data_IF_184960141447
#
_entry.id   IF_184960141447
#
_cell.length_a   1.000
_cell.length_b   1.000
_cell.length_c   1.000
_cell.angle_alpha   90.00
_cell.angle_beta   90.00
_cell.angle_gamma   90.00
#
_symmetry.space_group_name_H-M   'P 1'
#
loop_
_entity.id
_entity.type
_entity.pdbx_description
1 polymer ?
#
# COMPACT_ATOMS: atom_id res chain seq x y z
N UNK A 1 29.85 -4.61 -31.45
CA UNK A 1 30.59 -5.11 -32.25
C UNK A 1 32.09 -5.46 -31.51
N UNK A 2 31.38 -6.27 -29.95
CA UNK A 2 32.45 -6.78 -29.18
C UNK A 2 32.81 -7.94 -29.46
N UNK A 3 34.41 -8.34 -29.88
CA UNK A 3 35.06 -9.55 -30.36
C UNK A 3 34.02 -10.42 -29.04
N UNK A 4 34.52 -11.40 -29.36
CA UNK A 4 34.33 -12.64 -28.17
C UNK A 4 35.52 -13.43 -27.77
N UNK A 5 35.79 -13.10 -26.24
CA UNK A 5 37.26 -13.78 -25.52
C UNK A 5 37.48 -14.90 -25.82
N UNK A 6 39.04 -14.95 -26.16
CA UNK A 6 39.85 -16.02 -26.37
C UNK A 6 39.52 -17.56 -25.46
N UNK A 7 39.55 -18.73 -25.94
CA UNK A 7 39.62 -19.32 -25.39
C UNK A 7 40.65 -19.71 -24.04
N UNK A 8 41.61 -18.82 -24.45
CA UNK A 8 43.01 -19.16 -23.20
C UNK A 8 42.40 -18.17 -22.25
N UNK A 9 41.30 -17.01 -22.36
CA UNK A 9 41.50 -16.28 -21.49
C UNK A 9 40.44 -16.62 -20.20
N UNK A 10 39.44 -17.91 -20.47
CA UNK A 10 38.59 -18.31 -19.93
C UNK A 10 39.02 -18.97 -19.14
N UNK A 11 40.31 -20.28 -19.37
CA UNK A 11 40.52 -20.95 -18.48
C UNK A 11 41.26 -20.52 -17.36
N UNK A 12 42.10 -19.04 -17.38
CA UNK A 12 42.95 -17.99 -16.69
C UNK A 12 41.79 -17.92 -15.38
N UNK A 13 40.50 -17.05 -16.00
CA UNK A 13 39.34 -17.16 -14.83
C UNK A 13 39.00 -18.20 -14.06
N UNK A 14 39.20 -19.49 -14.82
CA UNK A 14 38.56 -20.50 -13.73
C UNK A 14 39.42 -21.34 -13.03
N UNK A 15 40.94 -21.36 -13.02
CA UNK A 15 42.43 -21.51 -12.67
C UNK A 15 41.75 -20.52 -10.66
N UNK A 16 41.58 -19.14 -11.23
CA UNK A 16 41.81 -19.18 -10.23
C UNK A 16 40.55 -18.52 -8.67
N UNK A 17 39.17 -19.27 -9.28
CA UNK A 17 37.99 -19.33 -8.70
C UNK A 17 38.18 -20.91 -7.88
N UNK A 18 39.35 -21.66 -7.85
CA UNK A 18 39.39 -22.54 -7.26
C UNK A 18 40.30 -22.98 -5.89
N UNK A 19 40.88 -21.97 -6.12
CA UNK A 19 42.22 -21.33 -4.86
C UNK A 19 41.79 -20.30 -3.39
N UNK A 20 40.38 -19.58 -3.62
CA UNK A 20 39.66 -19.59 -2.56
C UNK A 20 39.04 -19.75 -1.15
N UNK A 21 39.04 -19.47 0.14
CA UNK A 21 38.07 -20.12 1.07
C UNK A 21 36.78 -19.80 0.76
N UNK A 22 36.07 -21.06 1.16
CA UNK A 22 34.84 -21.09 0.56
C UNK A 22 33.58 -19.94 1.86
N UNK A 23 34.13 -19.09 2.76
CA UNK A 23 33.69 -17.81 3.14
C UNK A 23 33.51 -16.59 1.87
N UNK A 24 34.52 -16.91 1.04
CA UNK A 24 34.48 -15.66 -0.03
C UNK A 24 33.56 -16.08 -1.24
N UNK A 25 33.52 -17.50 -1.57
CA UNK A 25 32.71 -18.01 -2.92
C UNK A 25 31.15 -17.74 -2.29
N UNK A 26 30.56 -17.57 -1.00
CA UNK A 26 29.71 -16.91 -1.18
C UNK A 26 28.87 -15.71 -1.09
N UNK A 27 29.75 -14.73 -0.83
CA UNK A 27 30.04 -13.56 -1.03
C UNK A 27 30.03 -13.26 -2.71
N UNK A 28 30.65 -13.64 -3.57
CA UNK A 28 30.64 -13.56 -4.68
C UNK A 28 29.38 -14.18 -5.33
N UNK A 29 29.26 -15.47 -5.11
CA UNK A 29 27.67 -15.93 -5.83
C UNK A 29 26.82 -14.96 -5.39
N UNK A 30 26.87 -14.19 -4.25
CA UNK A 30 25.42 -13.16 -4.07
C UNK A 30 25.58 -12.07 -4.38
N UNK A 31 27.08 -11.54 -5.41
CA UNK A 31 27.08 -9.97 -5.57
C UNK A 31 26.73 -10.54 -7.29
N UNK A 32 26.91 -11.97 -8.08
CA UNK A 32 26.76 -12.07 -9.79
C UNK A 32 24.75 -11.84 -10.03
N UNK A 33 24.41 -11.95 -9.09
CA UNK A 33 22.89 -11.75 -10.18
C UNK A 33 22.48 -10.00 -9.95
N UNK A 34 23.52 -9.29 -10.16
CA UNK A 34 23.30 -7.80 -10.56
C UNK A 34 22.60 -8.29 -12.06
N UNK A 35 21.37 -8.37 -12.44
CA UNK A 35 20.25 -8.01 -13.34
C UNK A 35 20.83 -6.72 -13.66
N UNK A 36 21.53 -5.95 -14.79
CA UNK A 36 21.40 -4.86 -15.44
C UNK A 36 19.72 -4.06 -15.27
N UNK A 37 19.55 -3.41 -14.16
CA UNK A 37 18.32 -2.69 -14.79
C UNK A 37 17.96 -1.75 -15.77
N UNK A 38 17.98 -2.81 -16.92
CA UNK A 38 18.03 -1.95 -18.05
C UNK A 38 16.75 -0.91 -18.07
N UNK A 39 16.74 0.42 -17.80
CA UNK A 39 14.96 0.99 -17.84
C UNK A 39 15.03 1.07 -19.31
N UNK A 40 13.54 0.53 -19.64
CA UNK A 40 12.72 -0.12 -20.53
C UNK A 40 13.24 1.84 -21.24
N UNK A 41 13.70 1.87 -22.70
CA UNK A 41 14.01 2.84 -23.19
C UNK A 41 12.67 3.96 -23.65
N UNK A 42 11.37 3.40 -23.31
CA UNK A 42 10.02 3.93 -24.02
C UNK A 42 9.53 4.26 -22.29
N UNK A 43 9.57 5.56 -22.18
CA UNK A 43 9.44 6.60 -21.71
C UNK A 43 8.15 7.41 -22.64
N UNK A 44 7.21 6.65 -22.47
CA UNK A 44 6.12 7.96 -23.24
C UNK A 44 6.09 9.07 -22.63
N UNK A 45 6.66 9.83 -24.46
CA UNK A 45 6.92 11.06 -24.15
C UNK A 45 5.74 11.95 -23.69
N UNK A 46 6.03 13.39 -22.96
CA UNK A 46 5.10 13.98 -22.00
C UNK A 46 3.59 13.70 -23.21
N UNK A 47 2.36 13.50 -22.91
CA UNK A 47 1.08 13.77 -23.27
C UNK A 47 0.90 15.19 -24.11
N UNK A 48 0.12 15.07 -25.10
CA UNK A 48 -0.15 16.58 -25.50
C UNK A 48 -1.50 16.85 -24.26
N UNK A 49 -2.08 18.37 -24.11
CA UNK A 49 -2.61 18.84 -23.56
C UNK A 49 -3.95 18.33 -23.04
N UNK A 50 -3.86 17.85 -22.35
CA UNK A 50 -5.41 16.71 -21.29
C UNK A 50 -6.27 17.55 -21.65
N UNK A 51 -7.06 16.82 -22.67
CA UNK A 51 -8.19 16.69 -23.04
C UNK A 51 -8.63 16.36 -21.57
N UNK A 52 -10.18 16.94 -20.93
CA UNK A 52 -10.43 16.33 -19.70
C UNK A 52 -11.47 15.20 -19.78
N UNK A 53 -10.31 14.44 -18.93
CA UNK A 53 -10.98 12.97 -18.90
C UNK A 53 -11.74 12.91 -18.29
N UNK A 54 -13.36 12.76 -18.56
CA UNK A 54 -14.19 12.38 -17.16
C UNK A 54 -13.95 11.11 -16.41
N UNK A 55 -13.79 10.25 -17.54
CA UNK A 55 -13.20 8.85 -16.79
C UNK A 55 -12.33 8.90 -15.62
N UNK A 56 -10.75 9.73 -15.76
CA UNK A 56 -10.39 9.80 -14.71
C UNK A 56 -10.84 10.39 -13.81
N UNK A 57 -11.35 11.49 -13.86
CA UNK A 57 -12.09 12.09 -12.24
C UNK A 57 -12.93 11.25 -11.46
N UNK A 58 -14.14 10.12 -12.30
CA UNK A 58 -14.71 9.42 -11.79
C UNK A 58 -13.72 8.40 -11.05
N UNK A 59 -12.31 7.60 -11.68
CA UNK A 59 -11.80 6.97 -10.85
C UNK A 59 -11.21 7.72 -9.55
N UNK A 60 -10.64 8.80 -9.63
CA UNK A 60 -10.80 9.88 -8.34
C UNK A 60 -11.62 9.94 -7.46
N UNK A 61 -12.27 10.62 -7.77
CA UNK A 61 -13.96 10.54 -7.17
C UNK A 61 -14.30 8.95 -5.84
N UNK A 62 -14.42 8.16 -7.02
CA UNK A 62 -14.63 6.64 -6.14
C UNK A 62 -13.73 6.44 -5.71
N UNK A 63 -12.45 6.57 -5.89
CA UNK A 63 -11.23 6.29 -5.47
C UNK A 63 -11.01 6.87 -3.86
N UNK A 64 -11.71 8.02 -3.77
CA UNK A 64 -11.44 8.83 -2.54
C UNK A 64 -12.73 8.65 -1.66
N UNK A 65 -14.58 8.50 -2.24
CA UNK A 65 -15.51 8.12 -1.85
C UNK A 65 -15.19 7.15 -1.30
N UNK A 66 -14.80 5.66 -2.26
CA UNK A 66 -14.43 4.17 -1.71
C UNK A 66 -14.06 4.13 -0.15
N UNK A 67 -12.55 4.89 -0.47
CA UNK A 67 -11.87 5.19 1.09
C UNK A 67 -12.47 5.77 2.59
N UNK A 68 -13.22 6.66 1.85
CA UNK A 68 -13.60 7.27 3.09
C UNK A 68 -15.24 6.44 3.45
N UNK A 69 -15.95 5.73 2.72
CA UNK A 69 -16.69 5.05 3.03
C UNK A 69 -16.35 3.56 3.80
N UNK A 70 -15.10 2.96 3.40
CA UNK A 70 -14.15 2.02 3.67
C UNK A 70 -13.71 2.57 5.33
N UNK A 71 -12.84 3.75 5.51
CA UNK A 71 -12.65 3.71 6.87
C UNK A 71 -14.05 4.12 7.68
N UNK A 72 -15.17 4.73 7.58
CA UNK A 72 -15.93 4.91 8.07
C UNK A 72 -17.13 3.90 8.80
N UNK A 73 -17.41 2.55 7.85
CA UNK A 73 -17.36 1.49 8.17
C UNK A 73 -16.61 0.50 8.47
N UNK A 74 -15.51 0.22 8.16
CA UNK A 74 -14.36 -0.40 9.48
C UNK A 74 -14.80 0.43 10.69
N UNK A 75 -14.41 1.55 10.60
CA UNK A 75 -14.67 1.84 12.30
C UNK A 75 -16.07 1.65 13.09
N UNK A 76 -17.55 1.43 12.54
CA UNK A 76 -18.09 1.10 12.80
C UNK A 76 -18.43 -0.50 13.07
N UNK A 77 -17.83 -1.29 12.31
CA UNK A 77 -17.56 -2.64 12.26
C UNK A 77 -16.80 -2.76 13.71
N UNK A 78 -15.42 -1.92 14.03
CA UNK A 78 -14.45 -2.29 15.15
C UNK A 78 -15.29 -1.68 15.92
N UNK A 79 -16.18 -0.58 16.98
CA UNK A 79 -16.61 -0.30 17.64
C UNK A 79 -17.91 -1.66 17.80
N UNK A 80 -18.67 -2.02 17.09
CA UNK A 80 -19.71 -3.11 17.64
C UNK A 80 -18.97 -4.30 17.60
N UNK A 81 -17.77 -4.62 17.65
CA UNK A 81 -17.12 -5.58 18.42
C UNK A 81 -15.79 -5.12 19.56
N UNK A 82 -16.39 -3.78 20.24
CA UNK A 82 -15.84 -3.67 21.09
C UNK A 82 -14.17 -2.69 20.94
N UNK A 83 -14.29 -2.58 20.07
CA UNK A 83 -12.96 -1.80 19.54
C UNK A 83 -11.83 -2.34 20.19
N UNK A 84 -10.66 -1.62 20.32
CA UNK A 84 -9.35 -1.90 20.69
C UNK A 84 -9.17 -2.99 22.08
N UNK A 85 -10.55 -3.17 22.48
CA UNK A 85 -10.39 -3.84 23.63
C UNK A 85 -11.73 -4.96 23.62
N UNK A 86 -12.53 -5.20 22.61
CA UNK A 86 -13.27 -6.11 22.09
C UNK A 86 -12.23 -7.00 21.98
N UNK A 87 -11.27 -7.63 21.98
CA UNK A 87 -9.72 -8.95 20.94
C UNK A 87 -10.73 -9.14 20.25
N UNK A 88 -11.40 -8.67 18.66
CA UNK A 88 -11.90 -9.41 17.92
C UNK A 88 -11.27 -8.65 16.52
N UNK A 89 -10.58 -7.52 16.55
CA UNK A 89 -10.07 -6.95 15.93
C UNK A 89 -9.37 -7.70 14.01
N UNK A 90 -8.42 -8.74 14.53
CA UNK A 90 -7.45 -9.40 13.70
C UNK A 90 -8.65 -10.41 12.96
N UNK A 91 -10.53 -11.10 13.90
CA UNK A 91 -11.27 -10.96 13.15
C UNK A 91 -11.69 -10.48 12.37
N UNK A 92 -12.59 -8.90 12.36
CA UNK A 92 -12.67 -7.75 11.60
C UNK A 92 -11.76 -8.12 10.26
N UNK A 93 -10.57 -7.83 10.51
CA UNK A 93 -9.86 -7.33 9.39
C UNK A 93 -9.58 -8.91 8.30
N UNK A 94 -9.49 -10.05 8.90
CA UNK A 94 -9.74 -11.21 8.51
C UNK A 94 -11.20 -11.47 7.55
N UNK A 95 -12.12 -11.05 7.93
CA UNK A 95 -13.61 -11.40 7.50
C UNK A 95 -13.67 -9.91 6.29
N UNK A 96 -13.01 -9.05 6.64
CA UNK A 96 -12.75 -7.95 5.42
C UNK A 96 -12.25 -8.90 4.05
N UNK A 97 -10.63 -9.03 4.23
CA UNK A 97 -10.77 -9.63 3.13
C UNK A 97 -11.23 -11.18 2.28
N UNK A 98 -11.68 -11.37 3.94
CA UNK A 98 -12.93 -12.57 3.27
C UNK A 98 -13.90 -11.91 1.95
N UNK A 99 -14.73 -10.93 2.69
CA UNK A 99 -15.56 -10.68 1.68
C UNK A 99 -14.85 -10.23 0.12
N UNK A 100 -13.78 -9.48 0.14
CA UNK A 100 -12.64 -8.92 -0.75
C UNK A 100 -12.83 -10.56 -2.15
N UNK A 101 -12.35 -11.53 -1.44
CA UNK A 101 -11.92 -12.89 -1.72
C UNK A 101 -13.51 -13.13 -2.72
N UNK A 102 -14.76 -13.66 -1.82
CA UNK A 102 -15.60 -13.50 -2.61
C UNK A 102 -16.33 -12.98 -3.28
N UNK A 103 -15.58 -11.48 -3.59
CA UNK A 103 -16.03 -10.45 -4.88
C UNK A 103 -14.88 -10.75 -5.56
N UNK A 104 -13.61 -11.33 -5.55
CA UNK A 104 -12.85 -11.96 -7.03
C UNK A 104 -13.27 -12.61 -6.80
N UNK A 105 -14.14 -13.76 -6.39
CA UNK A 105 -14.83 -15.09 -7.45
C UNK A 105 -15.95 -14.82 -8.06
N UNK A 106 -16.85 -13.86 -7.44
CA UNK A 106 -17.99 -13.64 -8.21
C UNK A 106 -17.24 -12.99 -9.47
N UNK A 107 -16.83 -11.54 -9.61
CA UNK A 107 -15.81 -11.13 -10.46
C UNK A 107 -15.24 -12.35 -11.86
N UNK A 108 -14.50 -13.60 -11.59
CA UNK A 108 -14.33 -14.46 -12.09
C UNK A 108 -15.23 -15.20 -12.62
N UNK A 109 -16.70 -15.82 -11.98
CA UNK A 109 -17.70 -16.58 -12.00
C UNK A 109 -18.22 -15.71 -13.22
N UNK A 110 -18.57 -14.29 -12.84
CA UNK A 110 -19.05 -13.67 -14.36
C UNK A 110 -18.75 -12.98 -15.10
N UNK A 111 -16.97 -13.04 -15.09
CA UNK A 111 -16.30 -12.71 -16.18
C UNK A 111 -16.78 -11.37 -16.68
N UNK A 112 -16.71 -10.49 -15.69
CA UNK A 112 -17.13 -8.74 -15.73
C UNK A 112 -16.40 -8.35 -14.72
N UNK A 113 -15.90 -7.04 -15.09
CA UNK A 113 -15.43 -6.63 -13.85
C UNK A 113 -16.52 -5.05 -13.82
N UNK A 114 -17.62 -4.69 -13.57
CA UNK A 114 -18.17 -3.60 -13.12
C UNK A 114 -17.38 -1.89 -13.31
N UNK A 115 -16.36 -1.79 -12.22
CA UNK A 115 -15.35 -0.83 -12.41
C UNK A 115 -15.08 -0.67 -13.63
N UNK A 116 -14.85 -1.59 -14.87
CA UNK A 116 -14.35 -0.75 -16.06
C UNK A 116 -15.81 0.42 -16.54
N UNK A 117 -16.91 0.07 -16.11
CA UNK A 117 -18.13 1.02 -16.71
C UNK A 117 -17.69 2.43 -16.03
N UNK A 118 -17.25 2.45 -14.90
CA UNK A 118 -17.11 4.08 -14.22
C UNK A 118 -16.20 5.11 -15.43
N UNK A 119 -15.48 4.08 -15.60
CA UNK A 119 -14.25 4.56 -16.66
C UNK A 119 -15.02 4.86 -18.09
N UNK A 120 -16.35 4.96 -18.63
CA UNK A 120 -16.63 4.95 -19.52
C UNK A 120 -16.32 4.41 -20.61
N UNK A 121 -15.95 3.09 -20.39
CA UNK A 121 -15.17 1.86 -21.55
C UNK A 121 -15.54 0.89 -21.65
N UNK A 122 -15.47 0.67 -22.73
CA UNK A 122 -16.14 -1.07 -23.13
C UNK A 122 -16.17 -2.13 -21.85
N UNK A 123 -16.74 -2.75 -21.30
CA UNK A 123 -16.47 -3.81 -20.26
C UNK A 123 -15.38 -4.93 -20.33
N UNK A 124 -14.42 -4.73 -19.13
CA UNK A 124 -12.81 -5.66 -19.46
C UNK A 124 -13.45 -7.04 -19.02
N UNK A 125 -13.36 -7.71 -19.53
CA UNK A 125 -13.43 -9.26 -19.05
C UNK A 125 -12.16 -9.12 -18.29
N UNK A 126 -13.15 -9.69 -17.01
CA UNK A 126 -11.85 -10.67 -15.68
C UNK A 126 -11.65 -12.56 -15.94
N UNK A 127 -11.89 -13.07 -16.75
CA UNK A 127 -11.62 -14.42 -16.41
C UNK A 127 -10.58 -15.26 -15.25
N UNK A 128 -11.19 -15.98 -15.22
CA UNK A 128 -9.92 -16.84 -14.07
C UNK A 128 -8.87 -16.83 -14.54
N UNK A 129 -8.24 -16.23 -13.69
CA UNK A 129 -6.32 -16.41 -13.81
C UNK A 129 -5.56 -17.82 -14.36
N UNK A 130 -5.36 -18.04 -15.48
CA UNK A 130 -4.72 -18.77 -15.66
C UNK A 130 -3.32 -19.39 -15.03
N UNK A 131 -2.62 -19.31 -13.51
CA UNK A 131 -1.69 -19.59 -12.42
C UNK A 131 -1.05 -20.68 -12.70
N UNK A 132 0.07 -20.87 -12.98
CA UNK A 132 0.70 -22.32 -12.32
C UNK A 132 0.95 -22.26 -11.03
N UNK A 133 1.26 -23.31 -10.42
CA UNK A 133 1.92 -23.37 -8.48
C UNK A 133 3.04 -22.25 -8.27
N UNK A 134 4.01 -22.37 -9.68
CA UNK A 134 4.84 -21.36 -9.28
C UNK A 134 4.61 -19.58 -9.41
N UNK A 135 3.37 -19.23 -10.26
CA UNK A 135 2.79 -18.38 -10.06
C UNK A 135 2.51 -17.82 -8.89
N UNK A 136 2.25 -18.62 -8.21
CA UNK A 136 1.10 -18.25 -6.76
C UNK A 136 1.89 -18.27 -5.94
N UNK A 137 3.22 -19.64 -5.66
CA UNK A 137 4.10 -19.05 -4.95
C UNK A 137 5.00 -18.09 -5.01
N UNK A 138 5.58 -17.17 -6.22
CA UNK A 138 6.08 -16.20 -6.47
C UNK A 138 5.16 -14.51 -6.37
N UNK A 139 3.71 -15.08 -5.99
CA UNK A 139 2.29 -14.57 -5.94
C UNK A 139 1.97 -14.13 -4.16
N UNK A 140 2.91 -15.10 -2.98
CA UNK A 140 2.68 -15.14 -1.54
C UNK A 140 3.39 -14.10 -0.93
N UNK A 141 4.61 -13.80 -1.03
CA UNK A 141 4.83 -12.16 -0.52
C UNK A 141 4.46 -11.13 -0.30
N UNK A 142 3.42 -11.07 -1.90
CA UNK A 142 2.46 -9.85 -2.13
C UNK A 142 1.33 -9.59 -1.51
N UNK A 143 0.79 -11.37 -1.09
CA UNK A 143 0.02 -11.85 -0.60
C UNK A 143 -0.40 -11.47 1.38
N UNK A 144 1.04 -11.65 1.46
CA UNK A 144 1.31 -11.74 2.77
C UNK A 144 1.30 -10.28 3.35
N UNK A 145 2.22 -9.45 2.53
CA UNK A 145 2.23 -7.67 2.96
C UNK A 145 1.41 -7.08 2.58
N UNK A 146 0.17 -7.85 1.90
CA UNK A 146 -1.12 -7.19 1.78
C UNK A 146 -2.03 -7.72 2.99
N UNK A 147 -1.92 -8.38 3.10
CA UNK A 147 -2.90 -9.19 4.53
C UNK A 147 -2.00 -8.41 5.88
N UNK A 148 -0.59 -8.32 6.09
CA UNK A 148 0.04 -7.64 7.29
C UNK A 148 -0.21 -6.21 7.30
N UNK A 149 -0.36 -5.36 5.96
CA UNK A 149 -0.58 -4.15 5.82
C UNK A 149 -1.98 -3.86 6.33
N UNK A 150 -2.47 -4.38 5.70
CA UNK A 150 -4.20 -4.40 5.93
C UNK A 150 -4.70 -4.40 7.56
N UNK A 151 -4.01 -5.67 8.38
CA UNK A 151 -4.23 -5.83 9.70
C UNK A 151 -3.87 -5.04 10.40
N UNK A 152 -2.66 -4.38 10.19
CA UNK A 152 -2.13 -3.83 10.71
C UNK A 152 -3.13 -2.36 10.68
N UNK A 153 -3.03 -2.23 9.57
CA UNK A 153 -3.69 -0.61 9.26
C UNK A 153 -5.61 -0.67 10.16
N UNK A 154 -5.92 -2.29 10.46
CA UNK A 154 -7.34 -2.27 10.93
C UNK A 154 -6.99 -1.79 12.43
N UNK A 155 -6.01 -2.44 12.99
CA UNK A 155 -5.44 -2.07 14.67
C UNK A 155 -5.48 -1.06 14.70
N UNK A 156 -4.55 -0.27 14.11
CA UNK A 156 -4.12 1.40 13.76
C UNK A 156 -5.47 2.38 13.82
N UNK A 157 -6.28 1.60 12.82
CA UNK A 157 -7.75 2.40 13.15
C UNK A 157 -8.43 1.98 14.00
N UNK A 158 -8.73 1.36 14.85
CA UNK A 158 -9.22 0.34 15.63
C UNK A 158 -9.25 0.96 17.18
N UNK A 159 -7.93 1.45 16.90
CA UNK A 159 -7.09 1.87 18.39
C UNK A 159 -7.27 3.53 18.37
N UNK A 160 -7.30 4.27 17.48
CA UNK A 160 -7.29 5.51 16.98
C UNK A 160 -7.50 6.33 15.76
N UNK A 161 -8.63 6.70 15.15
CA UNK A 161 -8.81 6.52 13.61
C UNK A 161 -8.63 7.91 12.81
N UNK A 162 -8.07 8.84 13.78
CA UNK A 162 -7.68 10.16 13.34
C UNK A 162 -6.26 10.03 13.57
N UNK A 163 -5.72 9.79 14.26
CA UNK A 163 -4.15 9.84 14.79
C UNK A 163 -3.54 8.69 13.83
N UNK A 164 -4.41 7.54 13.71
CA UNK A 164 -3.76 6.53 12.43
C UNK A 164 -3.71 7.09 11.45
N UNK A 165 -5.09 7.79 10.68
CA UNK A 165 -4.38 8.66 9.08
C UNK A 165 -3.44 9.43 9.01
N UNK A 166 -3.00 10.35 10.53
CA UNK A 166 -1.42 10.94 10.49
C UNK A 166 -0.57 10.16 10.20
N UNK A 167 -0.61 8.62 11.08
CA UNK A 167 0.46 8.30 11.01
C UNK A 167 0.78 7.49 9.37
N UNK A 168 0.04 7.04 9.28
CA UNK A 168 -0.51 6.47 7.60
C UNK A 168 -0.03 7.45 6.98
N UNK A 169 0.36 8.71 6.97
CA UNK A 169 0.59 9.48 6.30
C UNK A 169 2.03 9.83 6.16
N UNK A 170 3.02 9.05 7.37
CA UNK A 170 4.38 8.79 6.91
C UNK A 170 5.20 7.19 6.25
N UNK A 171 3.99 6.99 5.52
CA UNK A 171 4.30 5.80 4.87
C UNK A 171 5.80 6.15 4.04
N UNK A 172 6.21 7.27 3.32
CA UNK A 172 7.43 7.45 2.55
C UNK A 172 8.41 7.03 3.05
N UNK A 173 8.42 7.48 4.34
CA UNK A 173 9.69 6.87 5.39
C UNK A 173 9.84 6.11 5.57
N UNK A 174 8.94 4.67 5.93
CA UNK A 174 8.78 3.74 5.96
C UNK A 174 9.49 2.73 4.13
N UNK A 175 9.09 3.33 3.45
CA UNK A 175 9.17 3.35 2.12
C UNK A 175 10.60 3.51 1.66
N UNK A 176 10.70 4.38 1.89
CA UNK A 176 12.51 4.91 1.50
C UNK A 176 13.43 3.95 2.76
N UNK A 177 12.66 3.80 4.00
CA UNK A 177 13.78 2.72 4.87
C UNK A 177 14.00 1.24 3.97
N UNK A 178 12.75 0.62 4.05
CA UNK A 178 12.71 -0.55 3.29
C UNK A 178 13.41 -0.39 2.04
N UNK A 179 13.15 0.61 1.01
CA UNK A 179 13.55 0.35 0.03
C UNK A 179 15.43 0.45 -0.41
N UNK A 180 15.42 1.46 0.53
CA UNK A 180 17.08 1.54 0.80
C UNK A 180 18.08 -0.30 1.76
N UNK A 181 17.26 -0.53 2.86
CA UNK A 181 17.89 -1.59 3.09
C UNK A 181 17.98 -2.57 2.73
N UNK A 182 16.39 -3.25 2.39
CA UNK A 182 16.32 -4.54 1.64
C UNK A 182 16.98 -4.58 0.27
N UNK A 183 16.35 -3.29 -0.39
CA UNK A 183 16.33 -3.50 -1.80
C UNK A 183 17.66 -2.34 -2.89
N UNK A 184 18.22 -1.71 -1.98
CA UNK A 184 19.56 -0.94 -2.31
C UNK A 184 19.34 0.23 -3.02
N UNK A 185 18.31 1.05 -3.02
CA UNK A 185 17.21 1.93 -3.66
C UNK A 185 17.65 3.28 -2.49
N UNK A 186 18.25 3.80 -2.45
CA UNK A 186 18.76 4.78 -1.28
C UNK A 186 17.56 6.02 -2.18
N UNK A 187 17.09 7.04 -1.09
CA UNK A 187 16.16 8.17 -2.30
C UNK A 187 16.98 8.99 -1.60
N UNK A 188 16.73 10.07 -3.07
CA UNK A 188 17.80 11.59 -3.60
C UNK A 188 17.70 12.09 -2.30
N UNK A 189 18.99 13.53 -2.17
CA UNK A 189 19.02 14.03 -0.49
C UNK A 189 17.72 14.97 -0.55
N UNK A 190 17.34 15.27 -1.80
CA UNK A 190 16.03 16.57 -1.84
C UNK A 190 14.79 15.53 -1.14
N UNK A 191 15.04 14.08 -1.13
CA UNK A 191 13.68 13.40 -0.59
C UNK A 191 13.94 13.07 0.97
N UNK A 192 15.22 13.09 1.17
CA UNK A 192 16.06 12.87 3.00
C UNK A 192 15.46 13.89 3.28
N UNK A 193 15.64 14.98 2.99
CA UNK A 193 15.17 16.31 3.44
C UNK A 193 13.26 16.69 3.78
N UNK A 194 12.57 16.02 2.42
CA UNK A 194 11.22 16.01 3.14
C UNK A 194 11.04 15.20 4.08
N UNK A 195 11.23 13.71 3.99
CA UNK A 195 11.26 12.43 5.08
C UNK A 195 11.28 13.17 6.25
N UNK A 196 12.64 14.08 6.81
CA UNK A 196 12.40 14.85 7.54
C UNK A 196 11.60 15.74 8.37
N UNK A 197 10.83 16.35 7.31
CA UNK A 197 9.77 17.17 7.91
C UNK A 197 8.67 16.06 8.05
N UNK A 198 7.99 15.32 7.06
CA UNK A 198 6.79 14.11 7.46
C UNK A 198 7.14 13.57 8.74
N UNK A 199 8.28 12.96 9.54
CA UNK A 199 8.47 12.70 10.95
C UNK A 199 8.18 13.87 11.19
N UNK A 200 8.75 15.23 11.37
CA UNK A 200 8.59 15.84 12.43
C UNK A 200 7.05 16.49 12.44
N UNK A 201 6.50 16.23 11.28
CA UNK A 201 4.94 16.28 11.52
C UNK A 201 3.99 15.29 11.88
N UNK A 202 4.28 14.64 11.75
CA UNK A 202 3.59 12.99 12.48
C UNK A 202 3.69 13.21 14.09
N UNK A 203 5.77 13.90 14.29
CA UNK A 203 5.91 13.49 15.80
C UNK A 203 5.05 14.85 16.75
N UNK A 204 4.79 16.67 15.64
CA UNK A 204 4.22 17.61 16.38
C UNK A 204 2.19 16.94 16.77
N UNK A 205 2.04 16.20 15.37
CA UNK A 205 0.53 15.99 15.32
C UNK A 205 0.12 15.09 17.08
N UNK A 206 1.21 14.66 16.94
CA UNK A 206 1.44 13.64 18.76
C UNK A 206 1.72 14.50 19.92
N UNK A 207 1.50 15.80 19.80
CA UNK A 207 1.83 16.66 21.19
C UNK A 207 0.65 16.87 21.84
N UNK A 208 0.10 17.36 22.92
CA UNK A 208 -0.74 17.67 23.07
C UNK A 208 -0.54 18.42 24.40
N UNK A 209 -1.09 19.90 24.30
CA UNK A 209 -0.87 21.14 25.25
C UNK A 209 -1.69 20.91 26.40
N UNK A 210 -0.98 20.90 27.76
CA UNK A 210 -1.56 20.55 28.85
C UNK A 210 -1.80 22.18 29.02
N UNK A 211 -3.24 22.33 29.27
CA UNK A 211 -4.34 23.42 29.17
C UNK A 211 -4.06 24.42 30.84
N UNK A 212 -3.59 22.89 32.06
CA UNK A 212 -3.44 23.90 32.88
C UNK A 212 -1.96 24.44 33.27
N UNK A 213 -0.95 23.53 32.73
CA UNK A 213 0.29 23.92 33.10
C UNK A 213 1.21 24.79 31.59
N UNK A 214 0.70 24.75 30.49
CA UNK A 214 0.61 25.62 29.08
C UNK A 214 1.95 24.14 28.93
N UNK A 215 2.51 23.37 29.19
CA UNK A 215 3.64 22.06 29.04
C UNK A 215 2.54 21.28 27.77
N UNK A 216 3.71 21.30 26.78
CA UNK A 216 3.54 19.74 25.75
C UNK A 216 4.09 18.61 26.15
N UNK A 217 3.31 17.54 25.99
CA UNK A 217 3.05 16.58 26.14
C UNK A 217 3.08 15.34 25.69
N UNK A 218 3.52 14.44 24.96
CA UNK A 218 3.34 13.16 24.07
C UNK A 218 2.38 12.34 24.89
N UNK A 219 1.06 13.02 23.79
CA UNK A 219 -0.56 11.86 24.08
C UNK A 219 -1.09 11.61 23.27
N UNK A 220 -0.62 10.24 22.44
CA UNK A 220 -1.37 9.58 21.24
C UNK A 220 -1.56 8.22 21.81
N UNK A 221 -2.25 7.60 20.87
CA UNK A 221 -2.49 6.05 21.30
C UNK A 221 -1.29 5.03 20.66
N UNK A 222 -0.78 4.78 21.92
CA UNK A 222 0.60 3.55 21.35
C UNK A 222 0.18 2.73 20.29
N UNK A 223 -0.82 2.64 20.41
CA UNK A 223 -1.45 1.09 19.10
C UNK A 223 -1.70 1.45 17.67
N UNK A 224 -2.01 3.15 17.66
CA UNK A 224 -2.14 3.43 16.65
C UNK A 224 -0.81 3.57 15.88
N UNK A 225 0.31 4.43 16.71
CA UNK A 225 1.69 4.57 16.18
C UNK A 225 2.22 2.99 15.77
N UNK A 226 1.80 2.11 16.84
CA UNK A 226 2.82 0.70 16.44
C UNK A 226 2.34 0.00 14.95
N UNK A 227 1.07 -0.27 15.45
CA UNK A 227 0.15 -0.64 14.09
C UNK A 227 0.65 0.11 13.02
N UNK A 228 0.19 1.10 12.73
CA UNK A 228 0.20 2.44 11.72
C UNK A 228 1.62 2.01 11.09
N UNK A 229 2.96 2.20 11.48
CA UNK A 229 4.17 2.00 11.39
C UNK A 229 4.64 0.55 10.97
N UNK A 230 4.20 -0.23 11.64
CA UNK A 230 3.82 -2.02 10.68
C UNK A 230 3.30 -1.98 9.57
N UNK A 231 2.17 -1.03 9.31
CA UNK A 231 1.21 -1.51 8.29
C UNK A 231 2.30 -0.72 7.16
N UNK A 232 2.38 0.60 7.45
CA UNK A 232 3.21 1.55 6.58
C UNK A 232 4.51 0.58 6.00
N UNK A 233 5.16 -0.27 7.16
CA UNK A 233 6.49 -1.48 6.39
C UNK A 233 5.93 -2.11 5.22
N UNK A 234 4.95 -2.76 5.97
CA UNK A 234 4.59 -3.97 5.12
C UNK A 234 3.69 -3.32 3.49
N UNK A 235 3.21 -2.13 3.43
CA UNK A 235 2.64 -1.36 2.36
C UNK A 235 3.94 -1.38 1.86
N UNK A 236 5.48 -0.53 2.37
CA UNK A 236 6.14 -0.68 1.39
C UNK A 236 6.68 -2.13 1.05
N UNK A 237 7.28 -3.16 2.12
CA UNK A 237 7.18 -4.46 1.05
C UNK A 237 6.37 -4.57 -0.03
N UNK A 238 5.10 -4.77 -0.07
CA UNK A 238 3.94 -4.95 -0.76
C UNK A 238 4.26 -4.44 -2.47
N UNK A 239 4.43 -3.34 -1.98
CA UNK A 239 4.89 -2.02 -3.53
C UNK A 239 6.03 -2.55 -3.75
N UNK A 240 6.88 -3.09 -2.88
CA UNK A 240 8.76 -3.60 -3.82
C UNK A 240 8.19 -4.82 -4.38
N UNK A 241 7.82 -5.79 -3.77
CA UNK A 241 7.58 -7.66 -4.17
C UNK A 241 6.66 -7.24 -5.35
N UNK A 242 5.59 -6.61 -5.57
CA UNK A 242 4.62 -6.21 -6.79
C UNK A 242 5.59 -5.96 -7.77
N UNK A 243 6.07 -4.97 -7.61
CA UNK A 243 6.78 -4.38 -9.01
C UNK A 243 7.93 -5.58 -9.60
N UNK A 244 8.27 -6.46 -8.36
CA UNK A 244 9.21 -7.18 -8.65
C UNK A 244 8.17 -8.53 -9.61
N UNK A 245 7.21 -8.34 -9.25
CA UNK A 245 6.27 -9.41 -9.93
C UNK A 245 5.86 -9.24 -10.82
N UNK A 246 5.13 -8.08 -10.91
CA UNK A 246 5.06 -7.00 -12.53
C UNK A 246 6.39 -7.26 -13.85
N UNK A 247 7.15 -7.83 -13.35
CA UNK A 247 8.37 -7.70 -14.68
C UNK A 247 8.77 -9.23 -14.39
N UNK A 248 8.11 -9.93 -14.22
CA UNK A 248 8.41 -11.70 -14.87
C UNK A 248 7.92 -12.08 -15.71
N UNK A 249 8.86 -12.80 -16.45
CA UNK A 249 8.39 -12.89 -17.92
C UNK A 249 7.11 -14.06 -17.90
N UNK A 250 6.36 -13.75 -18.85
CA UNK A 250 5.04 -14.46 -18.69
C UNK A 250 3.44 -14.61 -17.52
N UNK A 251 3.93 -13.50 -16.96
CA UNK A 251 3.26 -13.57 -15.95
C UNK A 251 2.26 -13.00 -16.11
N UNK A 252 2.31 -11.69 -16.92
CA UNK A 252 1.41 -10.82 -17.16
C UNK A 252 -0.06 -11.38 -18.03
N UNK A 253 0.40 -12.24 -18.73
CA UNK A 253 -0.29 -12.94 -19.61
C UNK A 253 -1.10 -13.78 -19.14
N UNK A 254 -0.69 -14.59 -18.21
CA UNK A 254 -1.29 -16.02 -17.16
C UNK A 254 -1.86 -15.03 -16.46
N UNK A 255 -1.80 -14.02 -15.82
CA UNK A 255 -2.71 -13.44 -14.70
C UNK A 255 -4.16 -12.74 -15.50
N UNK A 256 -3.63 -12.54 -16.56
CA UNK A 256 -4.80 -11.75 -17.60
C UNK A 256 -5.15 -10.25 -17.39
N UNK A 257 -4.08 -9.76 -16.44
CA UNK A 257 -4.34 -8.37 -16.19
C UNK A 257 -4.06 -8.09 -14.73
N UNK A 258 -3.97 -6.55 -14.61
CA UNK A 258 -3.38 -5.95 -13.37
C UNK A 258 -4.73 -6.20 -12.08
N UNK A 259 -5.87 -6.31 -12.78
CA UNK A 259 -6.92 -6.64 -12.04
C UNK A 259 -7.18 -8.36 -10.94
N UNK A 260 -6.64 -8.58 -12.41
CA UNK A 260 -6.98 -10.58 -11.68
C UNK A 260 -5.86 -10.57 -10.64
N UNK A 261 -4.64 -9.52 -10.83
CA UNK A 261 -3.15 -10.16 -9.95
C UNK A 261 -3.91 -9.20 -8.11
N UNK A 262 -4.37 -8.34 -8.50
CA UNK A 262 -4.86 -7.46 -7.46
C UNK A 262 -5.75 -8.81 -6.60
N UNK A 263 -7.11 -9.45 -7.34
CA UNK A 263 -7.51 -10.33 -6.82
C UNK A 263 -7.06 -11.02 -6.15
N UNK A 264 -6.25 -11.83 -6.83
CA UNK A 264 -5.82 -13.02 -6.52
C UNK A 264 -4.71 -12.84 -5.30
N UNK A 265 -4.17 -11.41 -5.31
CA UNK A 265 -3.36 -11.25 -3.97
C UNK A 265 -4.13 -10.57 -2.87
N UNK A 266 -5.65 -10.34 -3.34
CA UNK A 266 -6.41 -10.44 -1.57
C UNK A 266 -7.10 -12.16 -1.05
N UNK A 267 -6.89 -12.71 -2.02
CA UNK A 267 -7.60 -14.48 -1.87
C UNK A 267 -6.67 -14.61 -1.29
N UNK A 268 -5.17 -14.39 -1.31
CA UNK A 268 -4.07 -14.85 -1.15
C UNK A 268 -3.75 -14.39 0.57
N UNK A 269 -3.87 -12.91 0.54
CA UNK A 269 -4.73 -12.27 1.43
C UNK A 269 -5.28 -12.99 2.62
N UNK A 270 -6.46 -13.19 2.31
CA UNK A 270 -7.69 -14.15 3.11
C UNK A 270 -7.45 -14.93 3.82
N UNK A 271 -6.52 -16.31 2.85
CA UNK A 271 -6.17 -17.50 3.28
C UNK A 271 -4.84 -17.27 4.36
N UNK A 272 -3.66 -16.65 3.84
CA UNK A 272 -2.92 -16.28 4.93
C UNK A 272 -3.42 -15.81 6.21
N UNK A 273 -4.49 -14.72 6.64
CA UNK A 273 -4.41 -13.90 7.70
C UNK A 273 -5.82 -15.27 8.25
N UNK A 274 -6.23 -16.05 7.56
CA UNK A 274 -7.45 -17.23 8.38
C UNK A 274 -6.89 -17.98 9.64
N UNK A 275 -5.59 -18.41 9.16
CA UNK A 275 -4.64 -19.12 10.48
C UNK A 275 -4.58 -18.23 11.39
N UNK A 276 -3.65 -17.35 11.22
CA UNK A 276 -3.52 -15.83 12.30
C UNK A 276 -4.92 -15.55 12.91
N UNK A 277 -5.96 -15.28 12.36
CA UNK A 277 -7.39 -15.07 13.14
C UNK A 277 -7.78 -16.47 14.02
N UNK A 278 -7.57 -17.53 13.82
CA UNK A 278 -7.86 -18.59 14.49
C UNK A 278 -6.89 -18.93 15.30
N UNK A 279 -5.78 -18.44 14.95
CA UNK A 279 -4.52 -18.92 16.54
C UNK A 279 -4.53 -17.78 17.48
N UNK A 280 -5.21 -16.34 16.99
CA UNK A 280 -5.26 -15.18 17.63
C UNK A 280 -6.62 -14.71 19.03
N UNK A 281 -7.62 -14.86 18.14
CA UNK A 281 -8.65 -15.17 18.60
C UNK A 281 -9.80 -16.09 18.54
N UNK A 282 -9.44 -17.17 18.19
CA UNK A 282 -10.34 -18.33 18.33
C UNK A 282 -11.35 -18.45 19.55
N UNK A 283 -10.60 -18.14 20.53
CA UNK A 283 -11.15 -18.32 21.71
C UNK A 283 -12.67 -17.14 21.86
N UNK A 284 -12.29 -16.24 21.03
CA UNK A 284 -13.74 -15.18 21.21
C UNK A 284 -14.48 -15.32 20.15
N UNK A 285 -14.40 -16.04 19.07
CA UNK A 285 -15.52 -16.56 17.89
C UNK A 285 -16.83 -16.94 18.36
N UNK A 286 -16.72 -17.92 19.20
CA UNK A 286 -17.92 -17.84 20.00
C UNK A 286 -19.27 -16.81 20.57
N UNK A 287 -18.38 -15.30 21.05
CA UNK A 287 -18.53 -14.25 21.09
C UNK A 287 -18.83 -13.55 19.59
N UNK A 288 -18.13 -13.70 18.97
CA UNK A 288 -18.09 -12.75 17.45
C UNK A 288 -19.42 -13.23 16.60
N UNK A 289 -19.68 -14.49 17.04
CA UNK A 289 -20.81 -15.45 16.05
C UNK A 289 -21.82 -15.14 16.77
N UNK A 290 -22.23 -14.50 18.36
CA UNK A 290 -23.00 -14.05 18.23
C UNK A 290 -23.59 -12.78 18.26
N UNK A 291 -22.54 -11.97 18.40
CA UNK A 291 -22.43 -10.37 17.74
C UNK A 291 -23.04 -10.41 16.24
N UNK A 292 -21.86 -11.06 15.29
CA UNK A 292 -22.50 -11.06 14.20
C UNK A 292 -24.34 -11.34 13.28
N UNK A 293 -25.22 -12.26 14.11
CA UNK A 293 -26.49 -12.66 14.68
C UNK A 293 -27.54 -11.44 14.73
N UNK A 294 -26.98 -11.10 15.90
CA UNK A 294 -27.72 -10.09 16.64
C UNK A 294 -27.34 -8.28 16.67
N UNK A 295 -25.82 -8.14 15.46
CA UNK A 295 -25.42 -6.64 15.69
C UNK A 295 -25.70 -6.09 13.95
N UNK A 296 -26.42 -5.68 13.45
CA UNK A 296 -26.80 -4.73 12.06
C UNK A 296 -26.05 -4.00 11.94
N UNK A 297 -24.99 -3.56 13.35
CA UNK A 297 -23.60 -2.76 12.85
C UNK A 297 -22.68 -3.40 12.34
N UNK A 298 -22.54 -4.20 12.99
CA UNK A 298 -21.23 -5.08 12.35
C UNK A 298 -21.13 -5.85 11.34
N UNK A 299 -22.65 -6.26 10.95
CA UNK A 299 -23.04 -7.10 9.33
C UNK A 299 -22.77 -6.06 8.58
N UNK A 300 -23.42 -4.61 8.76
CA UNK A 300 -23.03 -3.80 7.55
C UNK A 300 -21.82 -3.14 7.71
N UNK A 301 -21.24 -3.14 8.67
CA UNK A 301 -19.90 -2.58 8.87
C UNK A 301 -18.54 -3.54 8.05
N UNK A 302 -18.94 -5.14 8.00
CA UNK A 302 -18.12 -5.90 7.88
C UNK A 302 -17.83 -5.79 6.12
N UNK A 303 -19.62 -5.76 5.89
CA UNK A 303 -19.73 -6.35 4.25
C UNK A 303 -19.23 -4.84 3.79
N UNK A 304 -19.89 -3.65 4.01
CA UNK A 304 -19.82 -2.65 3.22
C UNK A 304 -18.34 -2.27 3.62
N UNK A 305 -17.16 -2.26 4.02
CA UNK A 305 -16.17 -2.41 4.38
C UNK A 305 -15.16 -3.07 3.98
N UNK A 306 -15.63 -4.47 3.51
CA UNK A 306 -14.44 -5.29 2.83
C UNK A 306 -14.74 -4.94 1.30
N UNK A 307 -16.44 -4.80 0.70
CA UNK A 307 -16.46 -4.44 -0.54
C UNK A 307 -15.84 -3.19 -0.70
N UNK A 308 -15.84 -1.75 0.12
CA UNK A 308 -15.61 -0.65 -0.07
C UNK A 308 -13.40 -0.82 -0.37
N UNK A 309 -13.62 -1.48 0.61
CA UNK A 309 -11.76 -1.83 0.61
C UNK A 309 -10.98 -2.47 -0.85
N UNK A 310 -12.06 -3.61 -1.45
CA UNK A 310 -11.44 -4.07 -2.60
C UNK A 310 -11.80 -3.19 -3.54
N UNK A 311 -12.93 -2.27 -3.93
CA UNK A 311 -13.36 -0.99 -4.84
C UNK A 311 -12.57 0.47 -5.31
N UNK A 312 -12.19 0.53 -3.90
CA UNK A 312 -11.50 1.68 -3.93
C UNK A 312 -9.95 1.37 -3.72
N UNK A 313 -9.39 0.36 -3.70
CA UNK A 313 -7.86 -0.25 -4.61
C UNK A 313 -7.75 -0.56 -5.41
N UNK A 314 -8.47 -1.34 -6.51
CA UNK A 314 -8.78 -1.61 -7.56
C UNK A 314 -8.94 -0.18 -8.70
N UNK A 315 -9.72 0.70 -8.17
CA UNK A 315 -9.65 1.79 -8.71
C UNK A 315 -8.40 2.81 -8.48
N UNK A 316 -7.79 2.51 -7.60
CA UNK A 316 -6.25 3.44 -7.64
C UNK A 316 -5.69 2.67 -8.72
N UNK A 317 -5.59 1.34 -8.64
CA UNK A 317 -4.58 0.48 -9.59
C UNK A 317 -4.63 0.53 -10.66
N UNK A 318 -5.95 1.46 -11.16
CA UNK A 318 -6.60 1.73 -12.80
C UNK A 318 -5.85 2.91 -12.77
N UNK A 319 -6.29 3.97 -11.54
CA UNK A 319 -5.79 5.08 -12.03
C UNK A 319 -4.11 5.18 -11.88
N UNK A 320 -3.45 4.32 -11.83
CA UNK A 320 -2.07 3.89 -11.86
C UNK A 320 -1.69 4.33 -13.12
N UNK A 321 -2.07 2.98 -13.57
CA UNK A 321 -1.88 2.70 -14.97
C UNK A 321 -2.64 3.45 -15.89
N UNK A 322 -3.32 4.27 -15.49
CA UNK A 322 -3.73 5.75 -17.18
C UNK A 322 -2.79 6.82 -16.46
N UNK A 323 -2.65 7.30 -15.12
CA UNK A 323 -1.89 8.45 -15.06
C UNK A 323 -0.08 8.50 -14.31
N UNK A 324 0.36 7.32 -14.07
CA UNK A 324 1.34 6.86 -13.71
C UNK A 324 2.29 7.02 -12.72
N UNK A 325 3.23 7.03 -11.90
CA UNK A 325 3.20 6.55 -10.46
C UNK A 325 3.30 8.35 -9.49
N UNK A 326 3.59 9.40 -10.56
CA UNK A 326 4.06 10.43 -9.91
C UNK A 326 2.40 10.82 -9.61
N UNK A 327 1.77 10.84 -10.64
CA UNK A 327 0.47 12.00 -10.43
C UNK A 327 -0.46 10.61 -9.69
N UNK A 328 -0.63 9.53 -9.27
CA UNK A 328 -1.38 8.81 -8.37
C UNK A 328 -0.68 8.92 -6.83
N UNK A 329 0.43 9.11 -7.10
CA UNK A 329 1.54 9.41 -5.56
C UNK A 329 0.61 10.50 -4.89
N UNK A 330 0.50 11.73 -5.65
CA UNK A 330 0.04 12.92 -5.49
C UNK A 330 -1.26 12.98 -5.29
N UNK A 331 -2.30 12.23 -5.98
CA UNK A 331 -3.26 11.79 -5.84
C UNK A 331 -3.60 10.89 -4.45
N UNK A 332 -2.52 10.27 -4.11
CA UNK A 332 -3.00 9.75 -2.94
C UNK A 332 -2.56 10.13 -1.82
N UNK A 333 -1.95 11.33 -1.80
CA UNK A 333 -1.89 12.21 -0.75
C UNK A 333 -2.82 13.65 -0.56
N UNK A 334 -3.60 13.66 -1.47
CA UNK A 334 -4.66 14.61 -1.79
C UNK A 334 -6.19 13.26 -0.64
N UNK A 335 -6.18 11.98 -1.16
CA UNK A 335 -6.46 11.44 -0.58
C UNK A 335 -7.01 11.06 0.89
N UNK A 336 -5.43 11.54 1.24
CA UNK A 336 -5.32 11.50 2.80
C UNK A 336 -5.94 12.67 3.45
N UNK A 337 -5.71 13.87 2.88
CA UNK A 337 -6.16 15.09 3.63
C UNK A 337 -7.86 15.03 3.23
N UNK A 338 -8.32 14.80 2.38
CA UNK A 338 -10.17 14.19 1.96
C UNK A 338 -10.73 13.22 3.32
N UNK A 339 -10.07 11.77 3.28
CA UNK A 339 -10.46 11.02 4.61
C UNK A 339 -10.42 11.23 5.77
N UNK A 340 -9.00 12.45 6.03
CA UNK A 340 -8.55 12.92 7.54
C UNK A 340 -10.26 13.85 7.51
N UNK A 341 -10.62 14.53 6.97
CA UNK A 341 -11.58 15.67 7.31
C UNK A 341 -13.16 15.28 6.89
N UNK A 342 -13.04 14.02 5.97
CA UNK A 342 -14.13 13.48 6.37
C UNK A 342 -14.18 12.75 7.99
N UNK A 343 -13.48 11.65 8.00
CA UNK A 343 -13.43 11.11 9.21
C UNK A 343 -13.53 11.99 10.67
N UNK A 344 -13.00 13.27 10.73
CA UNK A 344 -13.13 14.20 11.41
C UNK A 344 -14.77 14.86 11.93
N UNK A 345 -15.59 14.59 10.78
CA UNK A 345 -16.85 15.15 10.28
C UNK A 345 -17.96 13.84 10.96
N UNK A 346 -17.73 12.56 10.84
CA UNK A 346 -18.20 11.50 10.57
C UNK A 346 -18.12 10.87 12.39
N UNK A 347 -16.53 11.15 13.25
CA UNK A 347 -16.75 10.35 14.41
C UNK A 347 -17.29 11.29 15.33
N UNK A 348 -17.56 12.67 14.87
CA UNK A 348 -17.66 13.97 15.61
C UNK A 348 -16.25 14.60 16.56
N UNK A 349 -15.55 13.31 16.25
CA UNK A 349 -14.00 14.01 16.92
C UNK A 349 -13.13 15.27 16.13
N UNK A 350 -13.52 16.02 17.08
CA UNK A 350 -12.43 17.41 16.24
C UNK A 350 -10.56 16.94 16.49
N UNK A 351 -10.27 17.24 15.40
CA UNK A 351 -8.83 17.51 15.41
C UNK A 351 -8.25 18.41 16.75
N UNK A 352 -7.00 18.43 17.12
CA UNK A 352 -6.75 19.29 18.07
C UNK A 352 -5.74 20.03 16.81
N UNK A 353 -5.26 21.52 17.45
CA UNK A 353 -4.55 22.42 17.07
C UNK A 353 -3.04 21.62 16.26
N UNK A 354 -2.36 20.98 17.09
CA UNK A 354 -1.12 20.58 17.33
C UNK A 354 -1.70 19.39 15.90
N UNK A 355 -2.15 18.19 16.01
CA UNK A 355 -2.89 17.73 15.25
C UNK A 355 -3.40 18.22 13.44
N UNK A 356 -4.02 19.19 13.60
CA UNK A 356 -4.13 19.93 12.17
C UNK A 356 -3.01 20.28 11.86
N UNK A 357 -1.66 21.14 12.50
CA UNK A 357 -0.59 21.72 12.11
C UNK A 357 0.22 20.34 11.72
N UNK A 358 0.35 19.54 12.52
CA UNK A 358 0.96 18.32 12.09
C UNK A 358 1.02 17.67 10.95
N UNK A 359 -0.49 17.69 10.54
CA UNK A 359 -1.13 16.94 9.66
C UNK A 359 -0.61 17.51 8.33
N UNK A 360 -1.00 18.86 8.62
CA UNK A 360 -0.85 19.73 7.21
C UNK A 360 0.39 20.02 6.95
N UNK A 361 1.74 19.73 7.96
CA UNK A 361 2.93 19.27 7.58
C UNK A 361 3.53 18.70 6.89
N UNK A 362 2.85 17.43 7.41
CA UNK A 362 3.22 15.74 7.09
C UNK A 362 2.74 15.74 5.83
N UNK A 363 1.70 16.35 5.17
CA UNK A 363 0.71 16.10 4.19
C UNK A 363 1.75 16.93 2.89
N UNK A 364 2.10 18.37 3.13
CA UNK A 364 2.40 19.00 2.19
C UNK A 364 4.17 18.63 1.97
N UNK A 365 4.89 17.80 2.86
CA UNK A 365 5.73 17.04 2.43
C UNK A 365 5.79 16.12 1.75
N UNK A 366 4.74 15.04 1.78
CA UNK A 366 4.54 13.82 1.08
C UNK A 366 4.29 14.47 -0.30
N UNK A 367 3.66 15.42 -0.19
CA UNK A 367 3.31 16.15 -2.02
C UNK A 367 4.24 16.49 -2.19
N UNK A 368 5.51 16.86 -2.14
CA UNK A 368 6.93 17.56 -1.99
C UNK A 368 7.85 16.29 -2.48
N UNK A 369 7.73 15.26 -1.96
CA UNK A 369 8.64 14.10 -1.78
C UNK A 369 8.35 13.52 -3.12
N UNK A 370 6.78 13.18 -3.11
CA UNK A 370 6.34 12.82 -4.84
C UNK A 370 6.53 13.36 -5.49
N UNK A 371 6.99 15.20 -6.14
CA UNK A 371 7.28 15.80 -7.08
C UNK A 371 8.42 16.31 -7.00
N UNK A 372 9.63 16.38 -5.87
CA UNK A 372 10.93 16.75 -5.88
C UNK A 372 11.76 16.34 -6.76
N UNK A 373 11.73 15.48 -6.97
CA UNK A 373 12.63 14.98 -8.33
C UNK A 373 13.02 15.00 -9.43
N UNK A 374 11.30 15.42 -9.82
CA UNK A 374 10.86 15.70 -11.21
C UNK A 374 11.51 17.75 -10.90
N UNK A 375 11.30 17.63 -10.27
CA UNK A 375 11.22 19.59 -10.47
C UNK A 375 12.90 20.25 -9.91
N UNK A 376 13.45 18.85 -9.25
CA UNK A 376 14.92 19.31 -9.03
C UNK A 376 15.59 18.76 -10.75
N UNK A 377 15.39 17.62 -11.30
CA UNK A 377 15.73 17.84 -12.67
C UNK A 377 15.63 18.59 -13.77
N UNK A 378 14.00 19.32 -13.99
CA UNK A 378 13.55 20.55 -14.48
C UNK A 378 14.71 21.58 -14.48
N UNK A 379 14.69 22.03 -13.18
CA UNK A 379 15.88 22.76 -12.52
C UNK A 379 16.92 22.83 -13.13
N UNK A 380 18.15 21.84 -13.42
CA UNK A 380 19.19 21.12 -13.91
C UNK A 380 19.07 21.52 -15.36
N UNK A 381 18.22 20.88 -15.93
CA UNK A 381 18.07 21.62 -17.38
C UNK A 381 17.84 22.64 -18.30
N UNK A 382 17.40 23.31 -16.90
CA UNK A 382 17.22 24.87 -17.32
C UNK A 382 18.36 25.77 -16.62
N UNK A 383 18.97 25.62 -15.81
CA UNK A 383 20.50 25.93 -15.98
C UNK A 383 21.54 25.23 -16.88
N UNK A 384 21.59 24.79 -17.88
CA UNK A 384 22.40 23.93 -18.69
C UNK A 384 22.31 24.55 -20.07
N UNK A 385 21.17 25.24 -20.21
CA UNK A 385 20.96 25.40 -21.44
C UNK A 385 21.14 27.88 -21.66
#
# INVERSE_FOLDING_TARGET
LRRPLDAGQRQGALSRLNSEPPALKICLLKTSHRYPFRQPKDVPAPAPAAKFDISLMLYFLFWYVGNAVYNMYNTMALKAVGGKHGGLTMTVSTLQLGVCSLYAALLWLSNFNPITLLGLQKPEKMPLPQTTAADIVDTLPVGFCAAAAHSAGVFCLGADPLFGQIVKAGEPVLSAFVNTVFYGKPPSFAKVVCLFFIVAGVGFASLKKDLKTGVYNLKFDERALIFGMIGNCFAAFKGSENKKLMIKPGLKDRMGGVANQFALTEVLGFLISLPVMLATEWKNLPKFCKLLVSNKDLQIGLVVSGMAFYLYNELATMTIKKTGAVTASVANTAKRVFVLVFMSAVTGKKLTTEQKIGAAIAIAFVMLYSVIDSLVKKFQEKNVK
#
